data_IF_927154715124
#
_entry.id   IF_927154715124
#
_cell.length_a   1.000
_cell.length_b   1.000
_cell.length_c   1.000
_cell.angle_alpha   90.00
_cell.angle_beta   90.00
_cell.angle_gamma   90.00
#
_symmetry.space_group_name_H-M   'P 1'
#
loop_
_entity.id
_entity.type
_entity.pdbx_description
1 polymer ?
#
# COMPACT_ATOMS: atom_id res chain seq x y z
N UNK A 1 -18.80 61.44 -20.40
CA UNK A 1 -18.12 60.46 -21.19
C UNK A 1 -17.77 59.61 -20.71
N UNK A 2 -18.76 58.76 -20.02
CA UNK A 2 -18.36 57.13 -20.12
C UNK A 2 -17.76 56.28 -21.19
N UNK A 3 -16.27 55.71 -21.19
CA UNK A 3 -15.79 55.07 -21.85
C UNK A 3 -15.71 53.26 -21.38
N UNK A 4 -17.04 52.93 -21.92
CA UNK A 4 -17.22 51.53 -21.46
C UNK A 4 -16.22 50.71 -22.33
N UNK A 5 -15.13 50.62 -21.86
CA UNK A 5 -14.58 49.16 -22.95
C UNK A 5 -14.85 48.20 -23.22
N UNK A 6 -16.00 47.84 -23.43
CA UNK A 6 -16.37 46.52 -23.90
C UNK A 6 -15.44 45.60 -24.02
N UNK A 7 -15.30 44.46 -23.52
CA UNK A 7 -13.86 43.25 -23.47
C UNK A 7 -15.15 42.43 -24.82
N UNK A 8 -14.30 42.24 -25.75
CA UNK A 8 -14.54 41.15 -26.81
C UNK A 8 -15.19 39.53 -26.21
N UNK A 9 -15.76 39.26 -26.32
CA UNK A 9 -16.15 37.90 -25.77
C UNK A 9 -15.20 37.30 -26.12
N UNK A 10 -15.31 36.38 -25.03
CA UNK A 10 -13.88 34.66 -24.83
C UNK A 10 -14.40 33.67 -26.22
N UNK A 11 -13.12 33.19 -26.85
CA UNK A 11 -12.98 32.70 -27.85
C UNK A 11 -14.33 30.86 -27.27
N UNK A 12 -14.50 30.75 -28.24
CA UNK A 12 -15.46 29.27 -27.70
C UNK A 12 -14.46 28.29 -27.10
N UNK A 13 -13.29 28.26 -27.54
CA UNK A 13 -11.82 27.34 -26.49
C UNK A 13 -11.77 27.74 -25.40
N UNK A 14 -11.99 28.57 -24.80
CA UNK A 14 -11.71 29.04 -23.02
C UNK A 14 -12.53 28.31 -22.28
N UNK A 15 -13.59 27.63 -22.39
CA UNK A 15 -14.25 26.82 -21.61
C UNK A 15 -13.20 25.54 -21.09
N UNK A 16 -13.23 24.91 -22.59
CA UNK A 16 -12.18 23.70 -22.62
C UNK A 16 -10.72 24.09 -21.90
N UNK A 17 -10.12 24.88 -22.44
CA UNK A 17 -8.49 25.79 -21.76
C UNK A 17 -8.77 25.46 -20.04
N UNK A 18 -9.87 25.88 -19.64
CA UNK A 18 -10.34 25.90 -18.22
C UNK A 18 -10.54 24.86 -17.45
N UNK A 19 -11.00 23.46 -18.26
CA UNK A 19 -11.34 22.07 -17.60
C UNK A 19 -10.21 21.69 -17.95
N UNK A 20 -8.89 21.82 -19.12
CA UNK A 20 -7.87 21.33 -19.17
C UNK A 20 -7.12 21.78 -17.75
N UNK A 21 -6.94 22.94 -17.29
CA UNK A 21 -6.29 23.71 -16.53
C UNK A 21 -6.86 22.84 -15.08
N UNK A 22 -7.90 23.28 -14.58
CA UNK A 22 -8.33 21.96 -13.68
C UNK A 22 -8.39 20.89 -13.32
N UNK A 23 -8.25 20.20 -14.33
CA UNK A 23 -7.55 18.57 -14.48
C UNK A 23 -6.24 18.67 -14.30
N UNK A 24 -5.15 19.68 -15.02
CA UNK A 24 -3.87 19.38 -14.70
C UNK A 24 -3.67 19.79 -13.06
N UNK A 25 -4.05 20.40 -11.97
CA UNK A 25 -4.04 20.66 -10.80
C UNK A 25 -4.73 19.68 -10.05
N UNK A 26 -5.32 18.84 -10.22
CA UNK A 26 -5.91 17.47 -9.73
C UNK A 26 -4.84 16.54 -10.17
N UNK A 27 -4.09 16.88 -11.33
CA UNK A 27 -2.75 15.08 -11.69
C UNK A 27 -1.62 15.60 -10.70
N UNK A 28 -1.49 17.20 -10.67
CA UNK A 28 -0.19 17.51 -10.06
C UNK A 28 -0.22 17.19 -8.03
N UNK A 29 -1.79 17.57 -7.58
CA UNK A 29 -1.68 17.10 -6.14
C UNK A 29 -1.43 15.71 -5.91
N UNK A 30 -2.56 15.23 -7.03
CA UNK A 30 -2.39 13.12 -6.99
C UNK A 30 -0.93 12.53 -6.66
N UNK A 31 -0.05 13.73 -7.71
CA UNK A 31 1.10 12.78 -7.78
C UNK A 31 1.75 13.47 -6.57
N UNK A 32 1.56 14.59 -6.02
CA UNK A 32 2.49 15.08 -4.79
C UNK A 32 1.68 14.24 -3.47
N UNK A 33 0.83 14.09 -3.10
CA UNK A 33 0.02 13.17 -2.37
C UNK A 33 0.82 11.72 -2.54
N UNK A 34 1.04 11.23 -3.71
CA UNK A 34 1.59 9.65 -3.56
C UNK A 34 3.07 9.63 -2.82
N UNK A 35 3.80 11.16 -3.91
CA UNK A 35 4.92 11.21 -3.14
C UNK A 35 4.83 11.26 -1.70
N UNK A 36 4.34 11.64 -1.17
CA UNK A 36 4.55 12.42 0.19
C UNK A 36 3.74 11.45 0.87
N UNK A 37 3.66 10.41 0.10
CA UNK A 37 2.85 9.09 1.23
C UNK A 37 4.87 7.97 1.43
N UNK A 38 5.66 8.30 0.22
CA UNK A 38 6.55 7.56 0.11
C UNK A 38 7.88 8.55 0.98
N UNK A 39 8.01 9.43 0.92
CA UNK A 39 9.00 10.49 1.15
C UNK A 39 8.23 11.27 2.06
N UNK A 40 9.00 11.53 3.23
CA UNK A 40 8.78 13.17 4.11
C UNK A 40 8.23 14.44 2.93
N UNK A 41 7.84 15.25 3.87
CA UNK A 41 7.23 16.89 3.22
C UNK A 41 8.69 17.36 3.29
N UNK A 42 9.25 17.26 4.24
CA UNK A 42 10.65 17.96 4.29
C UNK A 42 11.71 17.72 3.35
N UNK A 43 11.96 16.29 2.82
CA UNK A 43 12.54 15.71 1.67
C UNK A 43 12.21 16.83 0.32
N UNK A 44 10.78 16.33 0.39
CA UNK A 44 10.07 16.48 -0.99
C UNK A 44 10.29 18.29 -1.37
N UNK A 45 9.87 18.97 -0.46
CA UNK A 45 10.31 20.71 -0.09
C UNK A 45 11.67 20.66 -0.48
N UNK A 46 13.04 20.22 -0.20
CA UNK A 46 14.69 20.13 -0.30
C UNK A 46 14.38 19.61 -1.62
N UNK A 47 14.12 18.04 -2.13
CA UNK A 47 14.19 18.24 -3.42
C UNK A 47 14.16 19.09 -4.20
N UNK A 48 12.46 19.87 -4.63
CA UNK A 48 12.28 20.61 -5.42
C UNK A 48 12.64 21.49 -5.17
N UNK A 49 13.33 22.28 -4.25
CA UNK A 49 14.41 23.41 -3.72
C UNK A 49 15.50 23.25 -4.78
N UNK A 50 16.09 21.98 -4.37
CA UNK A 50 17.14 22.01 -5.86
C UNK A 50 16.92 21.65 -6.90
N UNK A 51 15.87 21.72 -7.25
CA UNK A 51 15.52 21.42 -9.45
C UNK A 51 15.90 22.71 -9.22
N UNK A 52 15.41 24.09 -9.03
CA UNK A 52 15.19 25.39 -9.48
C UNK A 52 15.57 26.54 -8.76
N UNK A 53 15.89 26.04 -7.60
CA UNK A 53 16.63 27.40 -6.54
C UNK A 53 15.65 27.82 -6.03
N UNK A 54 14.26 27.84 -6.48
CA UNK A 54 13.44 28.18 -5.50
C UNK A 54 13.12 27.65 -3.83
N UNK A 55 12.60 28.70 -3.37
CA UNK A 55 12.41 28.36 -1.77
C UNK A 55 11.21 27.33 -1.40
N UNK A 56 11.17 26.54 -1.71
CA UNK A 56 9.83 25.46 -1.19
C UNK A 56 9.86 24.91 0.46
N UNK A 57 8.70 25.44 0.73
CA UNK A 57 8.62 24.68 2.11
C UNK A 57 7.74 23.45 2.45
N UNK A 58 7.79 23.02 3.72
CA UNK A 58 6.84 21.86 4.06
C UNK A 58 5.73 22.83 4.19
N UNK A 59 5.44 23.49 4.80
CA UNK A 59 4.34 24.71 4.86
C UNK A 59 3.37 24.79 3.82
N UNK A 60 4.29 25.22 2.57
CA UNK A 60 3.14 25.29 1.21
C UNK A 60 2.80 23.83 0.37
N UNK A 61 3.54 22.66 0.77
CA UNK A 61 2.95 21.53 0.29
C UNK A 61 2.18 21.08 1.41
N UNK A 62 1.59 21.56 2.54
CA UNK A 62 0.82 21.11 3.63
C UNK A 62 -0.34 21.76 3.02
N UNK A 63 -0.45 23.22 2.76
CA UNK A 63 -1.44 24.03 2.05
C UNK A 63 -1.70 23.58 1.02
N UNK A 64 -1.14 23.13 0.53
CA UNK A 64 -1.99 22.20 -1.36
C UNK A 64 -2.20 20.87 -0.85
N UNK A 65 -1.62 20.25 0.26
CA UNK A 65 -2.35 18.81 0.55
C UNK A 65 -3.96 19.29 1.16
N UNK A 66 -3.94 20.13 1.73
CA UNK A 66 -5.23 20.78 2.64
C UNK A 66 -6.24 21.26 1.26
N UNK A 67 -5.82 21.41 0.60
CA UNK A 67 -6.48 22.24 -0.52
C UNK A 67 -6.63 23.55 -0.35
N UNK A 68 -6.58 24.23 0.77
CA UNK A 68 -6.22 25.92 1.57
C UNK A 68 -5.67 26.37 0.20
N UNK A 69 -5.06 26.18 -0.81
CA UNK A 69 -4.41 26.82 -2.58
C UNK A 69 -4.26 25.90 -3.04
N UNK A 70 -4.29 26.21 -4.39
CA UNK A 70 -4.54 25.35 -5.12
C UNK A 70 -3.09 25.15 -5.40
N UNK A 71 -2.82 23.56 -5.95
CA UNK A 71 -1.56 22.88 -6.18
C UNK A 71 -1.13 23.60 -7.36
N UNK A 72 0.06 23.99 -7.89
CA UNK A 72 0.58 24.64 -9.03
C UNK A 72 2.13 24.26 -9.18
N UNK A 73 2.83 23.04 -9.43
CA UNK A 73 3.81 22.36 -9.84
C UNK A 73 4.17 22.85 -11.42
N UNK A 74 5.29 23.75 -11.45
CA UNK A 74 5.83 24.20 -12.80
C UNK A 74 6.25 22.46 -13.62
N UNK A 75 6.07 22.04 -14.79
CA UNK A 75 6.19 20.93 -15.43
C UNK A 75 7.81 20.47 -15.19
N UNK A 76 8.74 21.23 -14.71
CA UNK A 76 10.07 20.64 -14.36
C UNK A 76 10.67 19.70 -13.39
N UNK A 77 9.48 20.66 -12.51
CA UNK A 77 9.29 19.61 -11.19
C UNK A 77 8.51 18.48 -10.87
N UNK A 78 7.39 18.78 -11.69
CA UNK A 78 6.19 17.48 -11.98
C UNK A 78 7.10 16.23 -12.36
N UNK A 79 7.99 16.93 -13.80
CA UNK A 79 8.82 15.56 -13.97
C UNK A 79 9.90 14.65 -13.46
N UNK A 80 10.19 15.75 -12.57
CA UNK A 80 11.04 15.15 -11.01
C UNK A 80 10.66 14.33 -9.92
N UNK A 81 9.34 15.45 -9.63
CA UNK A 81 8.87 14.22 -8.79
C UNK A 81 8.26 12.98 -9.01
N UNK A 82 7.58 12.64 -10.55
CA UNK A 82 7.13 11.53 -11.12
C UNK A 82 8.36 10.78 -11.31
N UNK A 83 9.63 10.59 -11.64
CA UNK A 83 10.89 9.97 -11.59
C UNK A 83 11.32 9.56 -10.04
N UNK A 84 10.81 10.10 -9.05
CA UNK A 84 10.81 9.76 -7.97
C UNK A 84 9.65 8.43 -7.71
N UNK A 85 8.53 8.25 -8.58
CA UNK A 85 7.60 7.27 -8.30
C UNK A 85 8.11 5.69 -9.23
N UNK A 86 7.89 4.83 -8.39
CA UNK A 86 8.90 3.27 -8.61
C UNK A 86 7.52 3.01 -9.93
N UNK A 87 8.08 2.32 -11.33
CA UNK A 87 7.16 1.97 -12.48
C UNK A 87 6.90 0.22 -12.05
N UNK A 88 5.80 0.14 -12.75
CA UNK A 88 5.10 -1.33 -12.33
C UNK A 88 5.97 -2.16 -13.34
N UNK A 89 6.34 -3.04 -13.09
CA UNK A 89 7.51 -3.99 -13.41
C UNK A 89 6.57 -5.35 -14.28
N UNK A 90 5.47 -5.46 -14.25
CA UNK A 90 4.81 -6.43 -14.42
C UNK A 90 3.40 -5.57 -14.70
N UNK A 91 2.37 -6.07 -15.99
CA UNK A 91 1.27 -5.43 -16.12
C UNK A 91 0.14 -6.41 -16.25
N UNK A 92 -0.93 -6.13 -16.35
CA UNK A 92 -2.37 -6.97 -16.83
C UNK A 92 -1.64 -7.83 -18.31
N UNK A 93 -1.32 -6.74 -18.97
CA UNK A 93 -1.20 -7.41 -20.36
C UNK A 93 0.08 -8.01 -21.03
N UNK A 94 1.17 -8.54 -19.76
CA UNK A 94 2.45 -9.27 -19.92
C UNK A 94 2.52 -10.26 -18.44
N UNK A 95 1.62 -9.95 -17.65
CA UNK A 95 1.48 -11.03 -16.54
C UNK A 95 1.25 -12.58 -16.73
N UNK A 96 1.93 -13.39 -16.44
CA UNK A 96 1.50 -15.15 -17.07
C UNK A 96 0.75 -15.69 -15.45
N UNK A 97 0.50 -15.11 -13.76
CA UNK A 97 -0.40 -15.17 -13.05
C UNK A 97 -0.97 -13.94 -12.59
N UNK A 98 -1.78 -14.10 -11.08
CA UNK A 98 -1.77 -13.19 -10.34
C UNK A 98 -1.58 -13.54 -9.12
N UNK A 99 -0.94 -12.55 -8.25
CA UNK A 99 -0.93 -13.02 -6.59
C UNK A 99 -1.01 -12.26 -5.37
N UNK A 100 -1.13 -12.08 -4.45
CA UNK A 100 -1.54 -11.52 -3.13
C UNK A 100 -0.19 -11.66 -2.41
N UNK A 101 0.13 -10.83 -1.53
CA UNK A 101 1.35 -10.59 -0.84
C UNK A 101 0.91 -10.37 0.37
N UNK A 102 0.55 -10.75 1.51
CA UNK A 102 0.18 -10.16 2.87
C UNK A 102 1.65 -10.73 3.92
N UNK A 103 1.52 -9.47 4.94
CA UNK A 103 2.59 -9.12 5.56
C UNK A 103 3.44 -9.13 4.97
N UNK A 104 3.76 -7.95 4.06
CA UNK A 104 4.46 -7.78 2.84
C UNK A 104 5.86 -7.38 2.92
N UNK A 105 6.10 -6.82 4.36
CA UNK A 105 7.21 -6.22 4.95
C UNK A 105 7.46 -4.81 3.94
N UNK A 106 8.61 -5.09 3.55
CA UNK A 106 9.43 -4.02 2.33
C UNK A 106 9.29 -4.77 1.02
N UNK A 107 8.60 -5.84 0.74
CA UNK A 107 8.42 -6.57 -0.63
C UNK A 107 9.12 -7.28 -1.14
N UNK A 108 9.94 -8.23 -0.10
CA UNK A 108 10.96 -8.98 -0.65
C UNK A 108 10.87 -9.93 -1.54
N UNK A 109 9.66 -11.08 -0.69
CA UNK A 109 9.34 -12.22 -1.53
C UNK A 109 8.02 -11.52 -2.86
N UNK A 110 7.69 -10.43 -2.81
CA UNK A 110 7.11 -9.97 -4.05
C UNK A 110 8.08 -9.95 -5.27
N UNK A 111 9.26 -9.35 -5.18
CA UNK A 111 10.08 -9.21 -5.90
C UNK A 111 10.65 -10.48 -7.12
N UNK A 112 10.62 -11.58 -6.16
CA UNK A 112 10.93 -13.34 -6.41
C UNK A 112 9.54 -13.64 -7.49
N UNK A 113 8.55 -13.23 -7.25
CA UNK A 113 7.38 -13.33 -7.56
C UNK A 113 7.39 -12.48 -8.93
N UNK A 114 7.73 -11.20 -9.04
CA UNK A 114 7.34 -10.86 -10.41
C UNK A 114 8.52 -10.91 -11.54
N UNK A 115 9.70 -11.40 -10.84
CA UNK A 115 10.74 -11.78 -11.75
C UNK A 115 10.07 -12.80 -12.51
N UNK A 116 9.68 -13.27 -12.30
CA UNK A 116 9.00 -14.64 -12.86
C UNK A 116 7.68 -14.35 -13.85
N UNK A 117 7.26 -13.24 -13.69
CA UNK A 117 5.94 -12.51 -14.24
C UNK A 117 4.99 -12.76 -13.64
N UNK A 118 4.69 -12.84 -12.52
CA UNK A 118 3.51 -12.64 -11.58
C UNK A 118 2.99 -10.98 -11.30
N UNK A 119 2.04 -10.88 -11.55
CA UNK A 119 1.26 -9.62 -11.57
C UNK A 119 0.44 -9.92 -9.50
N UNK A 120 1.14 -8.40 -8.91
CA UNK A 120 0.64 -8.10 -7.64
C UNK A 120 -0.30 -7.52 -7.61
N UNK A 121 -1.91 -7.75 -7.24
CA UNK A 121 -2.97 -7.64 -7.16
C UNK A 121 -3.80 -6.97 -5.82
N UNK A 122 -3.12 -7.41 -5.05
CA UNK A 122 -3.57 -6.75 -3.57
C UNK A 122 -2.35 -7.17 -2.62
N UNK A 123 -1.89 -6.19 -1.81
CA UNK A 123 -0.38 -6.19 -0.72
C UNK A 123 -1.67 -5.94 1.22
N UNK A 124 -1.02 -6.20 1.62
CA UNK A 124 -1.36 -6.01 3.34
C UNK A 124 -0.23 -5.94 4.11
N UNK A 125 0.28 -4.93 4.85
CA UNK A 125 1.35 -4.48 5.46
C UNK A 125 0.67 -3.54 6.43
N UNK A 126 1.01 -4.12 7.84
CA UNK A 126 0.61 -3.09 8.88
C UNK A 126 1.87 -1.87 9.13
N UNK A 127 3.05 -2.31 9.19
CA UNK A 127 3.74 -1.25 9.65
C UNK A 127 4.11 -0.34 8.60
N UNK A 128 4.01 1.38 9.18
CA UNK A 128 3.81 2.48 8.80
C UNK A 128 5.54 2.46 7.60
N UNK A 129 6.62 1.93 8.46
CA UNK A 129 8.37 2.13 7.87
C UNK A 129 8.17 1.08 6.70
N UNK A 130 7.92 0.29 7.10
CA UNK A 130 8.05 -1.37 5.99
C UNK A 130 6.70 -0.73 4.59
N UNK A 131 5.57 -0.16 5.12
CA UNK A 131 4.53 0.14 4.19
C UNK A 131 5.26 0.84 3.25
N UNK A 132 5.78 2.11 3.29
CA UNK A 132 6.51 3.55 2.81
C UNK A 132 7.77 2.51 1.66
N UNK A 133 8.82 2.28 2.55
CA UNK A 133 9.73 1.53 1.50
C UNK A 133 8.70 0.50 0.61
N UNK A 134 8.21 -0.33 0.78
CA UNK A 134 7.15 -0.80 -0.59
C UNK A 134 6.61 -0.55 -0.89
N UNK A 135 5.77 0.78 -0.57
CA UNK A 135 5.51 1.98 -2.04
C UNK A 135 6.69 2.66 -2.39
N UNK A 136 8.16 2.92 -2.13
CA UNK A 136 9.08 2.97 -2.69
C UNK A 136 9.44 2.34 -3.83
N UNK A 137 9.46 0.92 -3.68
CA UNK A 137 9.81 0.05 -3.99
C UNK A 137 8.53 -0.54 -5.80
N UNK A 138 7.13 -0.58 -5.31
CA UNK A 138 6.61 -0.42 -6.13
C UNK A 138 5.19 0.52 -6.37
N UNK A 139 4.73 0.29 -7.51
CA UNK A 139 3.82 1.17 -7.74
C UNK A 139 2.58 0.77 -7.36
N UNK A 140 1.52 0.61 -6.23
CA UNK A 140 0.50 0.18 -5.38
C UNK A 140 -0.33 1.28 -5.69
N UNK A 141 -0.59 2.26 -6.77
CA UNK A 141 -1.75 2.93 -6.97
C UNK A 141 -2.47 2.70 -8.39
N UNK A 142 -2.12 1.83 -8.94
CA UNK A 142 -2.23 1.10 -10.29
C UNK A 142 -3.70 0.69 -10.20
N UNK A 143 -4.37 0.89 -10.85
CA UNK A 143 -5.83 0.39 -11.02
C UNK A 143 -6.14 -0.94 -11.09
N UNK A 144 -5.29 -1.82 -10.48
CA UNK A 144 -5.25 -3.30 -10.67
C UNK A 144 -5.00 -3.97 -9.35
N UNK A 145 -4.07 -2.78 -8.59
CA UNK A 145 -3.43 -3.23 -7.39
C UNK A 145 -4.53 -2.54 -6.00
N UNK A 146 -4.61 -3.42 -5.34
CA UNK A 146 -5.12 -2.89 -3.84
C UNK A 146 -4.24 -2.97 -2.92
N UNK A 147 -3.96 -1.69 -1.77
CA UNK A 147 -2.84 -1.91 -0.86
C UNK A 147 -4.31 -1.46 -0.01
N UNK A 148 -3.85 -2.25 1.61
CA UNK A 148 -4.28 -2.46 3.02
C UNK A 148 -3.87 -2.36 3.82
N UNK A 149 -3.62 -1.80 5.03
CA UNK A 149 -2.37 -1.53 6.27
C UNK A 149 -3.25 -2.86 7.12
N UNK A 150 -4.75 -3.30 7.63
CA UNK A 150 -4.57 -3.76 8.79
C UNK A 150 -5.47 -5.35 8.26
N UNK A 151 -4.88 -6.22 7.99
CA UNK A 151 -5.87 -7.91 7.68
C UNK A 151 -7.05 -7.68 8.12
N UNK A 152 -7.12 -7.49 9.89
CA UNK A 152 -8.07 -7.91 10.21
C UNK A 152 -9.57 -6.71 9.73
N UNK A 153 -9.12 -6.11 8.90
CA UNK A 153 -10.14 -4.88 8.28
C UNK A 153 -11.06 -5.67 7.25
N UNK A 154 -10.01 -6.63 6.57
CA UNK A 154 -10.00 -7.29 5.21
C UNK A 154 -10.87 -8.84 5.73
N UNK A 155 -10.49 -9.56 7.23
CA UNK A 155 -11.09 -10.53 7.59
C UNK A 155 -11.92 -10.47 8.27
N UNK A 156 -12.66 -9.37 9.05
CA UNK A 156 -13.57 -8.68 9.90
C UNK A 156 -13.15 -10.13 11.17
N UNK A 157 -11.90 -10.40 11.77
CA UNK A 157 -11.58 -11.74 12.57
C UNK A 157 -11.58 -10.85 13.76
N UNK A 158 -11.41 -9.43 14.08
CA UNK A 158 -11.85 -8.71 15.07
C UNK A 158 -13.32 -8.64 15.45
N UNK A 159 -14.43 -8.90 14.47
CA UNK A 159 -15.57 -8.60 14.73
C UNK A 159 -16.13 -9.82 14.82
N UNK A 160 -16.59 -10.33 15.86
CA UNK A 160 -17.09 -11.41 16.43
C UNK A 160 -18.56 -11.85 16.46
N UNK A 161 -19.29 -10.70 15.97
CA UNK A 161 -20.74 -10.69 15.91
C UNK A 161 -20.92 -11.12 14.46
N UNK A 162 -19.83 -11.22 13.31
CA UNK A 162 -19.58 -11.30 11.66
C UNK A 162 -19.77 -12.99 11.55
N UNK A 163 -20.14 -13.31 11.15
CA UNK A 163 -20.53 -15.30 10.39
C UNK A 163 -18.82 -15.43 9.72
N UNK A 164 -18.99 -16.47 9.99
CA UNK A 164 -18.02 -17.29 8.49
C UNK A 164 -17.94 -16.74 6.76
N UNK A 165 -19.29 -17.32 6.59
CA UNK A 165 -20.08 -16.74 5.20
C UNK A 165 -20.11 -15.14 5.31
N UNK A 166 -20.38 -14.44 6.17
CA UNK A 166 -20.37 -12.77 5.31
C UNK A 166 -18.57 -12.45 5.57
N UNK A 167 -17.87 -13.02 6.28
CA UNK A 167 -16.28 -12.73 6.35
C UNK A 167 -15.61 -13.23 4.59
N UNK A 168 -16.10 -14.39 4.42
CA UNK A 168 -16.02 -14.75 3.17
C UNK A 168 -16.34 -14.00 2.18
N UNK A 169 -17.70 -13.94 2.14
CA UNK A 169 -18.31 -12.53 1.08
C UNK A 169 -17.41 -11.69 1.13
N UNK A 170 -17.32 -10.53 2.06
CA UNK A 170 -16.29 -9.51 2.57
C UNK A 170 -14.84 -9.76 2.02
N UNK A 171 -14.28 -11.06 2.24
CA UNK A 171 -12.99 -11.42 2.17
C UNK A 171 -12.80 -11.08 0.04
N UNK A 172 -13.57 -11.44 -0.56
CA UNK A 172 -13.97 -11.73 -2.16
C UNK A 172 -14.29 -10.55 -2.68
N UNK A 173 -14.89 -9.51 -1.54
CA UNK A 173 -15.30 -8.09 -2.75
C UNK A 173 -13.83 -7.20 -2.11
N UNK A 174 -12.77 -7.33 -1.44
CA UNK A 174 -12.27 -7.03 -1.13
C UNK A 174 -10.70 -7.28 -1.68
N UNK A 175 -10.45 -8.16 -1.44
CA UNK A 175 -9.29 -8.97 -2.11
C UNK A 175 -9.78 -9.79 -3.67
N UNK A 176 -8.83 -9.57 -4.86
CA UNK A 176 -9.20 -9.58 -6.57
C UNK A 176 -8.90 -10.89 -6.42
N UNK A 177 -9.74 -11.94 -7.37
CA UNK A 177 -9.18 -13.12 -7.95
C UNK A 177 -7.51 -13.43 -7.87
N UNK A 178 -6.93 -14.16 -7.26
CA UNK A 178 -5.59 -14.70 -7.33
C UNK A 178 -5.12 -16.18 -7.51
N UNK A 179 -4.49 -16.65 -8.62
CA UNK A 179 -3.67 -17.69 -8.25
C UNK A 179 -2.79 -18.35 -7.61
N UNK A 180 -1.85 -16.89 -6.61
CA UNK A 180 -0.64 -17.34 -5.43
C UNK A 180 -1.42 -16.43 -4.16
N UNK A 181 -1.19 -17.47 -3.34
CA UNK A 181 -1.13 -16.63 -2.11
C UNK A 181 0.22 -16.52 -0.89
N UNK A 182 0.61 -15.26 -1.32
CA UNK A 182 1.73 -15.19 -0.40
C UNK A 182 2.01 -14.38 1.16
N UNK A 183 2.41 -15.33 2.22
CA UNK A 183 2.42 -14.82 3.58
C UNK A 183 3.46 -15.24 4.03
N UNK A 184 4.27 -13.62 4.90
CA UNK A 184 5.50 -13.95 5.77
C UNK A 184 4.49 -13.30 7.14
N UNK A 185 3.98 -13.82 7.53
CA UNK A 185 3.24 -13.53 9.07
C UNK A 185 4.06 -13.81 10.20
N UNK A 186 3.19 -13.00 10.78
CA UNK A 186 4.71 -12.29 12.36
C UNK A 186 5.23 -13.81 12.92
N UNK A 187 6.50 -13.75 13.18
CA UNK A 187 7.28 -14.81 13.50
C UNK A 187 7.49 -14.92 15.05
N UNK A 188 7.02 -13.52 15.99
CA UNK A 188 7.66 -13.06 17.02
C UNK A 188 6.62 -13.84 18.22
N UNK A 189 6.05 -14.60 17.87
CA UNK A 189 5.19 -15.82 18.52
C UNK A 189 5.70 -17.04 19.03
N UNK A 190 6.52 -17.41 17.85
CA UNK A 190 7.10 -18.65 17.66
C UNK A 190 8.96 -18.28 17.21
N UNK A 191 9.31 -17.39 17.44
CA UNK A 191 10.51 -16.85 17.19
C UNK A 191 11.21 -17.32 18.86
N UNK A 192 12.10 -17.45 18.89
CA UNK A 192 13.04 -18.20 20.29
C UNK A 192 13.43 -16.90 21.33
N UNK A 193 13.92 -15.58 20.90
CA UNK A 193 13.55 -14.60 21.04
C UNK A 193 12.28 -13.74 21.54
N UNK A 194 11.17 -13.89 20.47
CA UNK A 194 9.89 -13.67 20.66
C UNK A 194 9.46 -14.17 22.07
N UNK A 195 9.59 -15.47 21.95
CA UNK A 195 9.25 -16.41 23.31
C UNK A 195 9.56 -16.38 24.49
N UNK A 196 11.08 -15.85 24.30
CA UNK A 196 11.38 -15.66 25.72
C UNK A 196 11.53 -14.15 26.37
N UNK A 197 11.07 -13.10 25.64
CA UNK A 197 10.73 -12.03 25.57
C UNK A 197 9.23 -11.89 26.35
N UNK A 198 8.23 -12.60 25.90
CA UNK A 198 6.68 -12.35 26.29
C UNK A 198 6.76 -13.33 27.45
N UNK A 199 7.54 -14.44 27.79
CA UNK A 199 7.79 -15.46 28.67
C UNK A 199 8.22 -14.63 30.12
N UNK A 200 9.42 -13.72 30.06
CA UNK A 200 9.81 -12.86 30.85
C UNK A 200 8.54 -12.13 31.35
N UNK A 201 7.89 -11.24 30.10
CA UNK A 201 6.88 -10.18 30.80
C UNK A 201 5.45 -10.97 30.94
N UNK A 202 5.30 -12.18 31.08
CA UNK A 202 3.73 -12.95 31.31
C UNK A 202 2.97 -12.74 30.42
N UNK A 203 3.61 -12.97 29.42
CA UNK A 203 2.81 -13.01 27.87
C UNK A 203 2.16 -14.18 27.71
N UNK A 204 1.05 -14.10 26.57
CA UNK A 204 1.08 -15.33 25.78
C UNK A 204 1.96 -15.91 25.23
N UNK A 205 2.41 -16.45 24.04
CA UNK A 205 3.31 -16.93 22.89
C UNK A 205 2.34 -17.98 22.36
N UNK A 206 2.98 -17.98 21.06
CA UNK A 206 2.28 -19.08 19.79
C UNK A 206 1.51 -18.34 19.32
N UNK A 207 -0.06 -19.40 19.10
CA UNK A 207 -1.42 -19.19 18.91
C UNK A 207 -2.62 -18.69 19.86
N UNK A 208 -1.95 -18.46 21.40
CA UNK A 208 -2.44 -18.09 22.28
C UNK A 208 -2.47 -16.79 22.28
N UNK A 209 -1.55 -16.12 21.49
CA UNK A 209 -0.76 -14.60 21.66
C UNK A 209 -2.31 -13.97 20.65
N UNK A 210 -2.99 -13.23 21.29
CA UNK A 210 -4.18 -12.37 21.07
C UNK A 210 -3.90 -11.38 19.81
N UNK A 211 -2.44 -10.76 19.83
CA UNK A 211 -2.41 -9.86 19.23
C UNK A 211 -1.73 -9.99 17.60
N UNK A 212 -0.97 -11.07 18.06
CA UNK A 212 -0.15 -11.52 16.59
C UNK A 212 0.13 -13.22 15.89
N UNK A 213 -0.61 -13.90 17.17
CA UNK A 213 -0.65 -15.14 16.92
C UNK A 213 -1.60 -15.52 16.20
N UNK A 214 -2.91 -14.97 16.18
CA UNK A 214 -3.97 -15.25 15.72
C UNK A 214 -3.82 -14.56 14.06
N UNK A 215 -2.97 -13.98 13.62
CA UNK A 215 -2.77 -13.47 12.29
C UNK A 215 -2.62 -14.55 11.49
N UNK A 216 -2.13 -15.86 11.24
CA UNK A 216 -2.19 -17.07 10.77
C UNK A 216 -3.47 -17.63 10.28
N UNK A 217 -4.73 -17.82 11.57
CA UNK A 217 -6.19 -17.68 11.14
C UNK A 217 -6.49 -16.49 10.24
N UNK A 218 -6.14 -15.57 10.13
CA UNK A 218 -6.54 -14.55 8.73
C UNK A 218 -6.18 -14.87 7.59
N UNK A 219 -5.13 -15.46 7.91
CA UNK A 219 -4.42 -16.03 6.22
C UNK A 219 -5.15 -17.40 5.72
N UNK A 220 -5.58 -17.93 7.01
CA UNK A 220 -6.21 -19.06 6.66
C UNK A 220 -7.46 -18.77 6.46
N UNK A 221 -8.45 -17.75 6.81
CA UNK A 221 -9.45 -17.70 5.95
C UNK A 221 -9.46 -17.14 5.03
N UNK A 222 -8.32 -16.25 4.27
CA UNK A 222 -8.59 -15.68 3.10
C UNK A 222 -8.39 -16.70 1.99
N UNK A 223 -7.52 -17.75 2.33
CA UNK A 223 -6.93 -19.47 2.19
C UNK A 223 -8.46 -20.12 1.55
N UNK A 224 -9.31 -19.90 2.77
CA UNK A 224 -10.46 -20.66 2.47
C UNK A 224 -11.58 -19.78 2.12
N UNK A 225 -11.35 -18.60 2.11
CA UNK A 225 -12.44 -17.85 1.14
C UNK A 225 -12.15 -17.40 -0.64
N UNK A 226 -10.77 -17.55 -0.98
CA UNK A 226 -10.49 -17.48 -2.05
C UNK A 226 -10.29 -18.60 -2.89
N UNK A 227 -9.56 -19.47 -2.19
CA UNK A 227 -9.20 -20.99 -2.78
C UNK A 227 -7.68 -20.71 -3.53
N UNK A 228 -6.81 -20.14 -3.24
CA UNK A 228 -5.89 -19.97 -4.64
C UNK A 228 -5.02 -21.46 -4.62
N UNK A 229 -4.91 -21.44 -6.23
CA UNK A 229 -4.04 -22.38 -6.86
C UNK A 229 -2.76 -23.11 -5.96
N UNK A 230 -2.09 -22.09 -5.29
CA UNK A 230 -0.88 -22.38 -4.63
C UNK A 230 -1.09 -20.88 -3.55
N UNK A 231 -0.43 -21.66 -2.23
CA UNK A 231 0.16 -20.65 -1.49
C UNK A 231 1.15 -20.76 -0.61
N UNK A 232 1.86 -19.66 -0.48
CA UNK A 232 3.42 -19.76 0.10
C UNK A 232 3.44 -19.28 1.55
N UNK A 233 4.00 -19.96 2.62
CA UNK A 233 3.86 -19.49 3.98
C UNK A 233 5.45 -19.46 4.43
N UNK A 234 5.94 -18.34 4.60
CA UNK A 234 7.05 -18.29 5.48
C UNK A 234 7.37 -17.58 7.08
N UNK A 235 7.70 -18.80 7.37
CA UNK A 235 8.09 -18.32 8.80
C UNK A 235 9.42 -19.03 9.31
N UNK A 236 9.70 -18.58 10.74
CA UNK A 236 11.25 -18.96 11.07
C UNK A 236 11.20 -20.44 11.50
N UNK A 237 12.47 -20.81 11.29
CA UNK A 237 12.60 -22.51 11.58
C UNK A 237 12.14 -22.71 12.88
N UNK A 238 12.47 -22.50 13.99
CA UNK A 238 11.71 -22.19 15.00
C UNK A 238 10.05 -22.92 15.03
N UNK A 239 9.32 -22.72 14.36
CA UNK A 239 8.16 -22.90 14.52
C UNK A 239 7.68 -23.79 14.23
N UNK A 240 8.59 -25.13 13.46
CA UNK A 240 8.15 -26.50 13.60
C UNK A 240 8.48 -27.09 14.74
N UNK A 241 9.56 -26.80 15.68
CA UNK A 241 10.16 -27.28 17.08
C UNK A 241 9.17 -26.16 18.22
N UNK A 242 8.10 -25.44 17.98
CA UNK A 242 7.47 -25.00 18.49
C UNK A 242 6.23 -25.83 19.59
N UNK A 243 6.96 -25.07 20.72
CA UNK A 243 5.38 -26.18 22.08
C UNK A 243 5.88 -28.12 21.30
N UNK A 244 6.72 -28.27 21.50
CA UNK A 244 7.09 -29.62 21.16
C UNK A 244 6.55 -30.21 19.55
N UNK A 245 6.64 -29.39 18.62
CA UNK A 245 5.98 -29.32 17.48
C UNK A 245 4.56 -29.43 17.45
N UNK A 246 4.08 -29.14 18.19
CA UNK A 246 2.07 -29.20 18.06
C UNK A 246 1.66 -27.76 17.37
N UNK A 247 3.16 -26.72 17.39
CA UNK A 247 1.90 -25.33 16.57
C UNK A 247 2.45 -25.96 15.40
N UNK A 248 3.21 -26.37 14.05
CA UNK A 248 3.30 -27.11 13.12
C UNK A 248 2.35 -28.06 12.67
N UNK A 249 1.68 -28.81 13.40
CA UNK A 249 0.38 -29.41 13.36
C UNK A 249 -0.88 -28.78 13.33
N UNK A 250 -0.97 -27.70 13.93
CA UNK A 250 -2.55 -26.97 13.62
C UNK A 250 -2.59 -26.79 12.00
#
# INVERSE_FOLDING_TARGET
>A
MNNTTCKPPLPSWVPQISEELDSHGELELNLLKRVVEIYDKQFVADYLSSIDGRSWTRETLSRWMSGKIGAHLPLREFICLEKLMPEARVTPENCRFRFIDLFAGIGGIRRGFEDIGGLCVFTSEWDKEASRTYRANYDCNVPWHRFNSDIREVTLSDKPEVTTEEAYEHIRSVIPEHDVLLAGFPCQPFSIAGVSKKRSLGRATGFEDQAQGTLFFDTARIIAARRPAVFVLENVKNLKSHDKGRTFKI
#
